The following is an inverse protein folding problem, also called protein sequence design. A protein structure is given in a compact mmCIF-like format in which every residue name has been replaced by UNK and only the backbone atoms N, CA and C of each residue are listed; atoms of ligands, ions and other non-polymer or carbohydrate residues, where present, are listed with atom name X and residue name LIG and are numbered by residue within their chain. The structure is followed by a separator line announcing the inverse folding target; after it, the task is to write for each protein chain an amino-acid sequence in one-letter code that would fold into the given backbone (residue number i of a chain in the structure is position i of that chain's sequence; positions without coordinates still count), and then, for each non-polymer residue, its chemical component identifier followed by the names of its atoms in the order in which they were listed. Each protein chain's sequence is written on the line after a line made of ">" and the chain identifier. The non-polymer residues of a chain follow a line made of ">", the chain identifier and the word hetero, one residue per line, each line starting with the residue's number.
data_IF_507265557896
#
_entry.id   IF_507265557896
#
_cell.length_a   1.000
_cell.length_b   1.000
_cell.length_c   1.000
_cell.angle_alpha   90.00
_cell.angle_beta   90.00
_cell.angle_gamma   90.00
#
_symmetry.space_group_name_H-M   'P 1'
#
loop_
_entity.id
_entity.type
_entity.pdbx_description
1 polymer ?
#
# COMPACT_ATOMS: atom_id res chain seq x y z
N UNK A 1 -5.37 -23.08 -6.18
CA UNK A 1 -6.26 -21.87 -6.41
C UNK A 1 -5.97 -20.70 -6.89
N UNK A 2 -6.21 -20.08 -7.88
CA UNK A 2 -5.68 -18.86 -7.78
C UNK A 2 -5.73 -17.97 -7.49
N UNK A 3 -5.94 -16.78 -7.44
CA UNK A 3 -6.38 -15.08 -7.49
C UNK A 3 -5.67 -14.48 -7.63
N UNK A 4 -5.90 -13.14 -8.93
CA UNK A 4 -4.99 -12.43 -9.53
C UNK A 4 -5.46 -11.43 -9.44
N UNK A 5 -4.58 -10.49 -9.06
CA UNK A 5 -4.56 -8.84 -9.56
C UNK A 5 -5.19 -7.50 -8.94
N UNK A 6 -4.39 -6.57 -8.51
CA UNK A 6 -3.94 -5.68 -9.27
C UNK A 6 -3.01 -4.93 -8.37
N UNK A 7 -2.09 -3.84 -9.21
CA UNK A 7 -1.38 -3.52 -10.57
C UNK A 7 -0.37 -2.54 -10.72
N UNK A 8 0.93 -2.35 -10.99
CA UNK A 8 1.37 -2.21 -12.25
C UNK A 8 2.60 -3.43 -11.98
N UNK A 9 3.36 -3.76 -13.03
CA UNK A 9 3.26 -4.34 -14.26
C UNK A 9 3.21 -5.89 -15.07
N UNK A 10 3.25 -5.90 -16.19
CA UNK A 10 3.90 -6.87 -17.44
C UNK A 10 4.70 -7.16 -16.86
N UNK A 11 5.27 -8.22 -17.38
CA UNK A 11 5.48 -9.47 -17.88
C UNK A 11 6.31 -11.09 -17.51
N UNK A 12 6.30 -11.80 -17.96
CA UNK A 12 7.27 -12.92 -17.53
C UNK A 12 8.27 -12.91 -18.20
N UNK A 13 9.50 -13.41 -18.18
CA UNK A 13 10.58 -14.21 -18.60
C UNK A 13 12.53 -14.62 -17.64
N UNK A 14 12.32 -15.50 -17.12
CA UNK A 14 13.84 -15.90 -16.45
C UNK A 14 14.97 -15.13 -16.37
N UNK A 15 15.76 -15.01 -15.47
CA UNK A 15 16.74 -15.11 -15.01
C UNK A 15 17.78 -14.98 -14.38
N UNK A 16 18.25 -16.26 -13.19
CA UNK A 16 19.01 -16.21 -11.53
C UNK A 16 20.26 -16.14 -12.51
N UNK A 17 20.99 -14.94 -11.40
CA UNK A 17 22.56 -15.08 -11.54
C UNK A 17 22.57 -14.69 -10.21
N UNK A 18 23.70 -15.42 -9.24
CA UNK A 18 24.03 -14.97 -7.90
C UNK A 18 24.03 -13.88 -7.52
N UNK A 19 23.55 -13.27 -6.51
CA UNK A 19 23.61 -12.00 -5.84
C UNK A 19 23.05 -12.13 -4.37
N UNK A 20 24.01 -12.27 -3.45
CA UNK A 20 24.16 -12.33 -2.09
C UNK A 20 23.41 -11.09 -1.30
N UNK A 21 22.33 -10.78 -1.96
CA UNK A 21 21.12 -9.67 -1.41
C UNK A 21 19.92 -10.19 -1.33
N UNK A 22 18.98 -10.29 0.01
CA UNK A 22 17.40 -9.82 -0.19
C UNK A 22 16.94 -8.71 -0.75
N UNK A 23 17.07 -8.93 -2.43
CA UNK A 23 16.36 -8.16 -3.30
C UNK A 23 14.93 -8.49 -3.06
N UNK A 24 14.09 -8.66 -1.75
CA UNK A 24 12.79 -9.21 -1.90
C UNK A 24 12.14 -8.22 -2.87
N UNK A 25 11.39 -8.47 -3.58
CA UNK A 25 10.73 -8.03 -4.81
C UNK A 25 9.28 -7.42 -4.35
N UNK A 26 9.58 -6.06 -3.80
CA UNK A 26 8.09 -5.74 -3.80
C UNK A 26 8.62 -4.24 -4.31
N UNK A 27 8.09 -4.51 -5.94
CA UNK A 27 8.39 -3.48 -6.39
C UNK A 27 7.48 -2.06 -6.42
N UNK A 28 8.28 -0.95 -5.85
CA UNK A 28 7.76 0.12 -5.93
C UNK A 28 9.01 0.92 -6.03
N UNK A 29 9.66 1.14 -7.04
CA UNK A 29 10.16 2.31 -7.54
C UNK A 29 9.19 2.76 -8.40
N UNK A 30 9.28 4.13 -8.00
CA UNK A 30 8.16 4.90 -9.06
C UNK A 30 8.97 6.22 -9.50
N UNK A 31 9.12 5.80 -10.80
CA UNK A 31 9.82 7.07 -11.87
C UNK A 31 8.33 7.01 -12.65
N UNK A 32 6.93 6.96 -12.17
CA UNK A 32 5.72 7.45 -13.82
C UNK A 32 6.13 8.42 -14.21
N UNK A 33 6.66 8.30 -15.74
CA UNK A 33 7.00 9.16 -16.25
C UNK A 33 5.54 9.85 -17.57
N UNK A 34 4.27 9.89 -16.53
CA UNK A 34 2.95 10.55 -16.12
C UNK A 34 3.31 11.56 -15.48
N UNK A 35 2.44 13.17 -16.77
CA UNK A 35 2.88 14.43 -15.70
C UNK A 35 2.73 14.39 -14.25
N UNK A 36 1.48 13.52 -13.78
CA UNK A 36 0.74 13.69 -12.03
C UNK A 36 2.29 12.86 -10.98
N UNK A 37 3.12 12.32 -11.77
CA UNK A 37 3.82 11.58 -10.48
C UNK A 37 5.26 11.87 -10.42
N UNK A 38 5.73 13.06 -10.34
CA UNK A 38 7.14 13.88 -10.87
C UNK A 38 7.61 13.76 -9.94
N UNK A 39 6.90 13.58 -8.63
CA UNK A 39 7.26 13.98 -6.74
C UNK A 39 7.95 13.31 -6.01
N UNK A 40 7.82 12.04 -6.03
CA UNK A 40 8.24 10.95 -4.91
C UNK A 40 8.72 9.66 -5.26
N UNK A 41 9.79 9.96 -4.59
CA UNK A 41 11.10 8.49 -4.97
C UNK A 41 10.46 7.81 -4.01
N UNK A 42 10.39 6.97 -4.15
CA UNK A 42 9.74 5.68 -2.99
C UNK A 42 11.07 4.51 -3.73
N UNK A 43 11.47 4.04 -2.79
CA UNK A 43 12.58 2.92 -2.43
C UNK A 43 12.17 2.08 -1.43
N UNK A 44 11.82 0.72 -1.93
CA UNK A 44 11.43 -0.30 -0.85
C UNK A 44 12.70 -1.06 -1.02
N UNK A 45 13.43 -0.95 -0.24
CA UNK A 45 14.70 -1.74 0.17
C UNK A 45 15.57 -2.27 1.20
N UNK A 46 15.46 -3.59 1.43
CA UNK A 46 16.14 -3.88 2.65
C UNK A 46 17.82 -3.98 2.30
N UNK A 47 18.27 -3.06 2.63
CA UNK A 47 19.99 -3.46 2.67
C UNK A 47 20.32 -3.99 3.76
N UNK A 48 20.41 -5.35 3.72
CA UNK A 48 21.11 -6.08 4.92
C UNK A 48 22.24 -6.81 3.72
N UNK A 49 23.65 -7.04 4.75
CA UNK A 49 24.44 -7.89 4.30
C UNK A 49 23.97 -9.51 4.21
N UNK A 50 24.33 -10.38 3.20
CA UNK A 50 23.68 -11.62 3.29
C UNK A 50 24.27 -12.56 4.63
N UNK A 51 25.63 -12.28 5.12
CA UNK A 51 26.05 -12.43 6.24
C UNK A 51 25.42 -12.34 7.66
N UNK A 52 24.80 -10.64 7.62
CA UNK A 52 23.98 -10.30 8.74
C UNK A 52 22.36 -10.74 8.40
N UNK A 53 21.91 -11.87 7.87
CA UNK A 53 20.78 -11.88 7.79
C UNK A 53 20.46 -13.58 8.85
N UNK A 54 19.28 -14.26 9.51
CA UNK A 54 18.85 -15.07 9.29
C UNK A 54 18.63 -15.99 8.30
N UNK A 55 18.81 -16.84 7.89
CA UNK A 55 18.89 -18.23 7.10
C UNK A 55 17.42 -18.08 6.49
N UNK A 56 16.76 -18.34 7.24
CA UNK A 56 15.21 -17.84 7.30
C UNK A 56 14.54 -16.81 6.77
N UNK A 57 15.42 -15.42 7.04
CA UNK A 57 14.75 -14.50 6.53
C UNK A 57 15.01 -14.16 4.97
N UNK A 58 16.41 -14.75 4.66
CA UNK A 58 17.28 -14.83 3.57
C UNK A 58 16.58 -15.58 2.74
N UNK A 59 15.62 -16.69 2.59
CA UNK A 59 14.77 -17.69 1.76
C UNK A 59 13.16 -16.67 1.89
N UNK A 60 13.38 -15.61 2.67
CA UNK A 60 11.81 -15.14 1.61
C UNK A 60 11.48 -14.60 0.77
N UNK A 61 10.65 -14.63 -0.23
CA UNK A 61 10.44 -14.11 -1.41
C UNK A 61 9.80 -12.50 -1.37
N UNK A 62 9.28 -12.16 -0.40
CA UNK A 62 9.03 -10.89 -0.89
C UNK A 62 9.45 -10.36 0.86
N UNK A 63 9.13 -8.85 1.03
CA UNK A 63 9.53 -7.85 2.26
C UNK A 63 8.28 -8.13 3.06
N UNK A 64 7.03 -8.04 2.69
CA UNK A 64 6.34 -8.08 3.65
C UNK A 64 5.77 -9.34 4.20
N UNK A 65 6.34 -10.63 4.10
CA UNK A 65 6.29 -11.33 4.74
C UNK A 65 7.14 -12.06 6.10
N UNK A 66 8.23 -10.55 5.93
CA UNK A 66 9.50 -10.84 7.42
C UNK A 66 7.54 -10.03 8.45
N UNK A 67 7.90 -10.81 9.53
CA UNK A 67 7.45 -10.23 10.97
C UNK A 67 7.53 -8.66 11.44
N UNK A 68 6.27 -7.96 11.67
CA UNK A 68 7.18 -6.56 12.57
C UNK A 68 8.08 -6.65 13.99
N UNK A 69 8.20 -7.75 14.47
CA UNK A 69 8.99 -7.75 15.81
C UNK A 69 10.57 -8.37 15.16
N UNK A 70 10.67 -9.14 13.91
CA UNK A 70 11.89 -9.55 13.40
C UNK A 70 12.80 -8.03 13.04
N UNK A 71 11.60 -8.14 12.15
CA UNK A 71 12.15 -6.26 11.40
C UNK A 71 12.57 -4.95 12.77
N UNK A 72 11.73 -5.38 13.96
CA UNK A 72 12.36 -3.83 14.54
C UNK A 72 13.61 -4.48 15.99
N UNK A 73 13.45 -6.03 15.80
CA UNK A 73 14.63 -6.34 16.78
C UNK A 73 15.84 -6.44 15.97
N UNK A 74 15.93 -6.91 14.59
CA UNK A 74 17.19 -7.16 14.07
C UNK A 74 17.46 -6.06 13.10
N UNK A 75 16.97 -5.71 12.41
CA UNK A 75 17.02 -4.90 10.90
C UNK A 75 17.29 -3.52 11.04
N UNK A 76 15.57 -3.04 11.71
CA UNK A 76 15.40 -1.56 11.52
C UNK A 76 16.60 -0.07 11.91
N UNK A 77 17.63 -0.90 12.99
CA UNK A 77 18.66 0.12 13.43
C UNK A 77 19.99 0.44 12.68
N UNK A 78 19.97 -0.76 11.62
CA UNK A 78 21.00 -1.37 10.64
C UNK A 78 21.02 -0.07 9.20
N UNK A 79 19.47 -0.04 9.16
CA UNK A 79 19.24 0.47 7.50
C UNK A 79 19.59 2.52 7.85
N UNK A 80 19.92 2.48 6.84
CA UNK A 80 19.79 3.66 6.46
C UNK A 80 18.59 4.73 6.21
N UNK A 81 18.71 6.29 6.80
CA UNK A 81 17.40 6.62 6.01
C UNK A 81 17.21 7.10 5.08
N UNK A 82 18.37 7.63 4.54
CA UNK A 82 17.81 7.72 2.40
C UNK A 82 19.72 6.90 2.14
N UNK A 83 19.64 6.69 0.77
CA UNK A 83 20.31 6.24 -0.14
C UNK A 83 20.61 7.18 -1.82
N UNK A 84 21.42 7.88 -2.02
CA UNK A 84 21.14 8.23 -2.96
C UNK A 84 21.01 7.21 -4.80
N UNK A 85 20.52 7.40 -5.42
CA UNK A 85 20.38 6.90 -6.71
C UNK A 85 21.71 6.60 -7.54
N UNK A 86 23.05 7.30 -7.30
CA UNK A 86 24.03 7.04 -7.26
C UNK A 86 24.83 5.86 -6.88
N UNK A 87 24.79 6.10 -5.38
CA UNK A 87 25.08 5.14 -4.49
C UNK A 87 24.45 3.69 -4.65
N UNK A 88 23.55 3.94 -5.16
CA UNK A 88 22.53 2.50 -4.96
C UNK A 88 23.20 1.66 -5.99
N UNK A 89 22.98 2.18 -7.30
CA UNK A 89 23.95 1.83 -8.79
C UNK A 89 25.27 1.46 -8.17
N UNK A 90 25.86 2.12 -7.43
CA UNK A 90 27.67 1.65 -7.65
C UNK A 90 27.18 -0.01 -6.48
N UNK A 91 26.75 0.56 -5.74
CA UNK A 91 26.29 -0.94 -4.72
C UNK A 91 25.76 -2.03 -4.85
N UNK A 92 24.35 -1.66 -5.97
CA UNK A 92 23.29 -3.02 -5.95
C UNK A 92 22.94 -3.52 -7.41
N UNK A 93 23.59 -2.44 -8.30
CA UNK A 93 23.29 -2.43 -9.66
C UNK A 93 21.77 -1.69 -9.98
N UNK A 94 21.23 -2.55 -10.69
CA UNK A 94 20.17 -1.86 -11.52
C UNK A 94 18.48 -3.08 -10.68
N UNK A 95 18.03 -2.20 -10.12
CA UNK A 95 16.52 -3.12 -9.50
C UNK A 95 15.48 -3.97 -10.36
N UNK A 96 16.01 -4.30 -11.39
CA UNK A 96 15.17 -5.14 -12.36
C UNK A 96 13.98 -4.97 -12.93
N UNK A 97 12.96 -3.89 -12.33
CA UNK A 97 11.94 -3.07 -12.57
C UNK A 97 11.84 -2.78 -14.04
N UNK A 98 10.59 -3.39 -15.03
CA UNK A 98 11.06 -2.97 -16.21
C UNK A 98 10.15 -1.32 -16.25
N UNK A 99 9.47 -0.91 -15.30
CA UNK A 99 8.54 -0.10 -15.54
C UNK A 99 9.24 1.42 -14.74
N UNK A 100 10.19 1.37 -13.98
CA UNK A 100 10.83 2.28 -13.21
C UNK A 100 12.44 2.58 -13.74
N UNK A 101 13.01 3.57 -13.69
CA UNK A 101 14.07 3.82 -13.96
C UNK A 101 14.96 4.58 -12.51
N UNK A 102 16.29 4.11 -12.17
CA UNK A 102 17.02 4.65 -11.12
C UNK A 102 17.03 6.11 -11.05
N UNK A 103 16.87 7.84 -10.80
CA UNK A 103 17.12 8.57 -11.13
C UNK A 103 18.55 8.87 -9.85
N UNK A 104 19.80 8.62 -11.00
CA UNK A 104 20.76 8.98 -10.24
C UNK A 104 21.05 9.81 -9.48
N UNK A 105 20.31 10.88 -10.11
CA UNK A 105 20.55 12.20 -8.86
C UNK A 105 19.70 12.51 -7.94
N UNK A 106 18.85 11.13 -7.60
CA UNK A 106 17.81 11.38 -6.83
C UNK A 106 18.12 10.87 -5.65
N UNK A 107 17.59 11.62 -4.21
CA UNK A 107 17.49 10.99 -2.61
C UNK A 107 16.38 9.92 -2.81
N UNK A 108 16.59 8.58 -2.14
CA UNK A 108 15.44 8.08 -2.14
C UNK A 108 15.55 7.66 -0.26
N UNK A 109 14.20 7.77 0.53
CA UNK A 109 14.08 6.98 1.74
C UNK A 109 13.91 5.72 1.95
N UNK A 110 14.42 5.01 2.83
CA UNK A 110 14.45 3.92 3.06
C UNK A 110 13.51 3.42 4.19
N UNK A 111 13.78 4.07 5.25
CA UNK A 111 13.25 3.49 6.44
C UNK A 111 10.91 3.44 6.31
N UNK A 112 10.58 4.65 5.63
CA UNK A 112 9.42 4.38 5.70
C UNK A 112 8.96 3.48 4.59
N UNK A 113 9.69 3.16 3.67
CA UNK A 113 8.88 2.72 2.20
C UNK A 113 9.47 0.84 2.52
N UNK A 114 11.06 0.72 3.64
CA UNK A 114 10.61 -0.52 4.19
C UNK A 114 9.52 -1.08 4.93
N UNK A 115 9.68 0.01 6.03
CA UNK A 115 8.64 -0.55 7.17
C UNK A 115 6.95 -0.64 6.88
N UNK A 116 6.79 0.03 5.44
CA UNK A 116 5.38 0.19 5.17
C UNK A 116 4.93 -1.49 4.62
N UNK A 117 5.56 -2.46 3.85
CA UNK A 117 4.97 -3.30 3.41
C UNK A 117 4.93 -4.50 4.56
N UNK A 118 6.11 -4.28 5.66
CA UNK A 118 6.02 -4.85 6.82
C UNK A 118 4.94 -5.35 7.53
N UNK A 119 4.57 -3.98 7.96
CA UNK A 119 3.46 -3.08 8.84
C UNK A 119 2.17 -3.40 8.17
N UNK A 120 2.21 -3.11 7.04
CA UNK A 120 0.69 -3.14 5.99
C UNK A 120 0.27 -4.62 6.34
N UNK A 121 1.19 -5.49 5.87
CA UNK A 121 0.91 -7.14 5.88
C UNK A 121 0.27 -7.35 7.33
N UNK A 122 0.98 -7.20 8.33
CA UNK A 122 0.18 -7.54 9.63
C UNK A 122 -1.03 -6.68 9.41
N UNK A 123 -1.28 -5.26 9.35
CA UNK A 123 -2.21 -4.86 9.62
C UNK A 123 -3.49 -5.47 8.89
N UNK A 124 -3.41 -5.50 7.59
CA UNK A 124 -3.96 -6.29 6.64
C UNK A 124 -4.45 -7.73 7.74
N UNK A 125 -3.62 -9.06 7.97
CA UNK A 125 -4.23 -9.75 8.35
C UNK A 125 -4.45 -9.34 9.87
N UNK A 126 -4.44 -8.72 10.83
CA UNK A 126 -5.07 -8.31 12.37
C UNK A 126 -6.45 -7.54 11.45
N UNK A 127 -6.56 -6.92 10.29
CA UNK A 127 -7.99 -6.33 9.84
C UNK A 127 -8.47 -7.35 9.04
N UNK A 128 -8.11 -8.69 9.01
CA UNK A 128 -9.15 -9.91 8.56
C UNK A 128 -9.68 -10.79 9.75
N UNK A 129 -8.73 -10.43 10.61
CA UNK A 129 -9.05 -11.00 11.88
C UNK A 129 -10.39 -10.54 12.98
N UNK A 130 -10.04 -9.06 12.49
CA UNK A 130 -10.96 -8.73 13.86
C UNK A 130 -12.45 -8.32 12.60
N UNK A 131 -12.21 -8.69 11.16
CA UNK A 131 -13.42 -8.42 10.51
C UNK A 131 -14.65 -9.97 10.55
N UNK A 132 -13.79 -11.05 11.07
CA UNK A 132 -14.39 -12.24 11.55
C UNK A 132 -14.50 -12.43 13.23
N UNK A 133 -14.52 -11.64 13.92
CA UNK A 133 -14.63 -11.67 15.08
C UNK A 133 -16.03 -11.25 15.27
N UNK A 134 -16.57 -11.63 16.62
CA UNK A 134 -17.32 -11.24 17.56
C UNK A 134 -17.75 -9.77 17.32
N UNK A 135 -19.10 -9.30 16.97
CA UNK A 135 -19.34 -7.74 16.65
C UNK A 135 -19.37 -6.90 17.89
N UNK A 136 -18.37 -6.09 18.22
CA UNK A 136 -18.18 -5.55 19.65
C UNK A 136 -18.23 -3.96 18.82
N UNK A 137 -18.50 -3.00 20.26
CA UNK A 137 -17.78 -1.80 19.49
C UNK A 137 -16.15 -1.64 19.59
N UNK A 138 -15.06 -2.46 20.54
CA UNK A 138 -13.82 -2.54 20.60
C UNK A 138 -13.63 -3.08 19.21
N UNK A 139 -14.44 -3.82 18.61
CA UNK A 139 -14.14 -4.81 17.15
C UNK A 139 -13.79 -3.69 16.00
N UNK A 140 -15.08 -2.73 15.91
CA UNK A 140 -15.44 -1.78 14.95
C UNK A 140 -14.64 -0.11 15.43
N UNK A 141 -13.98 -0.12 16.99
CA UNK A 141 -12.61 0.76 17.15
C UNK A 141 -11.30 0.42 16.71
N UNK A 142 -10.66 -1.30 16.82
CA UNK A 142 -9.81 -1.26 16.29
C UNK A 142 -9.68 -1.58 14.97
N UNK A 143 -10.74 -2.22 13.75
CA UNK A 143 -10.94 -1.44 12.29
C UNK A 143 -10.55 -0.42 12.10
N UNK A 144 -11.28 0.54 12.91
CA UNK A 144 -10.78 2.02 12.32
C UNK A 144 -9.62 2.38 12.79
N UNK A 145 -8.99 2.06 14.11
CA UNK A 145 -7.24 2.14 14.55
C UNK A 145 -6.63 1.65 13.41
N UNK A 146 -7.06 0.42 13.00
CA UNK A 146 -5.74 -0.16 11.68
C UNK A 146 -5.72 0.68 10.38
N UNK A 147 -7.02 0.97 9.78
CA UNK A 147 -7.44 2.21 8.80
C UNK A 147 -6.69 3.93 8.99
N UNK A 148 -6.18 3.77 10.22
CA UNK A 148 -5.76 5.28 10.12
C UNK A 148 -4.34 4.73 10.23
N UNK A 149 -3.67 4.35 10.58
CA UNK A 149 -2.07 3.47 10.67
C UNK A 149 -2.03 3.15 9.10
N UNK A 150 -3.04 2.78 8.76
CA UNK A 150 -2.52 2.11 7.35
C UNK A 150 -2.41 3.78 6.34
N UNK A 151 -2.86 4.81 6.49
CA UNK A 151 -3.10 5.77 6.02
C UNK A 151 -1.43 6.65 6.17
N UNK A 152 -1.39 6.96 7.16
CA UNK A 152 -0.24 7.20 8.08
C UNK A 152 1.11 6.68 7.23
N UNK A 153 0.97 5.46 7.06
CA UNK A 153 2.16 4.23 6.45
C UNK A 153 2.46 4.82 5.27
N UNK A 154 1.04 5.02 5.01
CA UNK A 154 0.79 5.60 3.08
C UNK A 154 1.33 6.82 2.71
N UNK A 155 1.37 7.40 3.98
CA UNK A 155 1.68 9.07 3.77
C UNK A 155 3.42 9.33 3.98
N UNK A 156 3.61 8.46 4.88
CA UNK A 156 4.99 8.26 5.39
C UNK A 156 6.02 8.02 4.04
N UNK A 157 5.09 7.27 3.12
CA UNK A 157 6.08 7.01 1.96
C UNK A 157 6.17 8.14 0.71
N UNK A 158 5.58 9.08 1.19
CA UNK A 158 5.72 10.19 0.27
C UNK A 158 4.43 10.27 -0.80
N UNK A 159 3.50 8.75 -0.21
CA UNK A 159 2.67 8.22 -1.37
C UNK A 159 0.99 9.26 -0.79
N UNK A 160 1.22 10.15 -0.35
CA UNK A 160 -0.62 10.98 0.37
C UNK A 160 -0.64 11.64 -0.76
N UNK A 161 -1.85 12.52 -0.37
CA UNK A 161 -1.80 13.81 -1.08
C UNK A 161 -2.97 14.59 -0.15
N UNK A 162 -2.94 16.06 -0.09
CA UNK A 162 -3.50 16.82 0.69
C UNK A 162 -4.96 16.67 0.64
N UNK A 163 -5.35 16.43 -0.60
CA UNK A 163 -6.82 15.99 -0.92
C UNK A 163 -7.34 14.87 -0.05
N UNK A 164 -6.79 13.64 0.19
CA UNK A 164 -7.18 12.59 1.17
C UNK A 164 -6.52 13.01 2.38
N UNK A 165 -5.59 13.43 2.56
CA UNK A 165 -5.29 13.66 3.94
C UNK A 165 -6.20 14.84 4.77
N UNK A 166 -6.83 16.05 4.55
CA UNK A 166 -8.14 16.50 4.66
C UNK A 166 -9.04 15.82 4.98
N UNK A 167 -9.34 15.33 3.84
CA UNK A 167 -10.69 13.69 4.20
C UNK A 167 -10.58 12.96 5.36
N UNK A 168 -9.51 12.52 5.29
CA UNK A 168 -9.38 11.47 6.74
C UNK A 168 -8.87 12.12 8.16
N UNK A 169 -8.38 13.84 8.31
CA UNK A 169 -7.91 13.97 9.24
C UNK A 169 -9.77 14.81 9.62
N UNK A 170 -10.91 15.05 8.47
CA UNK A 170 -11.70 15.54 9.16
C UNK A 170 -12.79 13.87 9.94
N UNK A 171 -12.55 13.46 9.48
CA UNK A 171 -13.31 11.75 9.57
C UNK A 171 -12.90 11.71 11.28
N UNK A 172 -11.59 11.99 11.36
CA UNK A 172 -10.89 11.57 12.48
C UNK A 172 -11.59 12.46 13.34
N UNK A 173 -11.25 14.38 13.53
CA UNK A 173 -12.19 14.79 14.53
C UNK A 173 -13.44 14.47 14.34
N UNK A 174 -14.06 13.90 13.51
CA UNK A 174 -16.02 14.03 13.59
C UNK A 174 -15.97 12.48 14.87
N UNK A 175 -14.93 11.67 14.46
CA UNK A 175 -14.89 10.49 15.51
C UNK A 175 -15.08 11.14 17.14
N UNK A 176 -13.97 11.69 17.01
CA UNK A 176 -14.02 12.64 18.60
C UNK A 176 -15.00 13.40 19.05
N UNK A 177 -16.00 13.96 17.64
CA UNK A 177 -17.07 14.50 18.54
C UNK A 177 -18.04 14.20 19.38
N UNK A 178 -18.28 14.80 20.72
CA UNK A 178 -19.06 14.78 21.79
C UNK A 178 -20.39 14.93 21.24
N UNK A 179 -20.94 15.96 20.56
CA UNK A 179 -22.04 16.60 19.87
C UNK A 179 -22.75 15.54 19.02
N UNK A 180 -22.22 14.47 18.13
CA UNK A 180 -22.53 13.92 16.95
C UNK A 180 -22.65 12.73 17.63
N UNK A 181 -22.23 11.90 18.76
CA UNK A 181 -22.74 10.28 19.08
C UNK A 181 -21.82 10.00 17.81
N UNK A 182 -20.49 9.76 17.69
CA UNK A 182 -19.66 9.46 16.87
C UNK A 182 -20.24 8.31 16.42
N UNK A 183 -20.35 8.33 14.54
CA UNK A 183 -20.53 7.04 13.86
C UNK A 183 -19.60 7.01 12.91
N UNK A 184 -18.79 7.69 12.90
CA UNK A 184 -17.33 7.38 12.08
C UNK A 184 -16.38 6.33 12.96
N UNK A 185 -15.44 5.73 12.73
CA UNK A 185 -14.78 5.03 13.29
C UNK A 185 -12.72 4.66 12.96
N UNK A 186 -13.20 4.95 11.37
CA UNK A 186 -11.67 4.99 10.89
C UNK A 186 -12.02 5.55 9.51
N UNK A 187 -10.74 6.02 8.66
CA UNK A 187 -10.67 6.65 7.30
C UNK A 187 -9.36 5.74 7.07
N UNK A 188 -9.39 5.66 5.46
CA UNK A 188 -7.55 5.51 4.71
C UNK A 188 -7.94 6.25 3.47
N UNK A 189 -6.66 6.04 2.62
CA UNK A 189 -6.59 6.41 1.28
C UNK A 189 -7.11 5.18 0.67
N UNK A 190 -7.12 5.17 -0.56
CA UNK A 190 -7.62 3.65 -1.34
C UNK A 190 -6.71 4.02 -2.72
N UNK A 191 -6.22 2.90 -3.60
CA UNK A 191 -6.47 2.97 -5.01
C UNK A 191 -4.57 3.23 -4.69
N UNK A 192 -3.91 3.81 -6.19
CA UNK A 192 -2.62 3.82 -6.45
C UNK A 192 -1.90 4.89 -5.83
N UNK A 193 -2.91 6.08 -5.33
CA UNK A 193 -2.00 7.00 -3.79
C UNK A 193 -2.26 8.22 -4.70
N UNK A 194 -1.71 9.60 -4.11
CA UNK A 194 -1.53 10.54 -4.75
C UNK A 194 -3.17 10.88 -5.15
N UNK A 195 -3.88 10.97 -4.44
CA UNK A 195 -5.43 11.94 -4.54
C UNK A 195 -6.18 10.23 -4.40
N UNK A 196 -7.54 10.77 -4.95
CA UNK A 196 -8.62 9.75 -5.74
C UNK A 196 -9.28 9.51 -4.40
N UNK A 197 -9.19 8.15 -4.22
CA UNK A 197 -10.76 7.81 -2.82
C UNK A 197 -10.26 7.98 -1.26
N UNK A 198 -10.84 8.46 -0.40
CA UNK A 198 -10.87 7.30 0.61
C UNK A 198 -12.07 6.18 1.35
N UNK A 199 -11.51 5.56 1.47
CA UNK A 199 -12.33 4.28 2.33
C UNK A 199 -12.47 5.01 3.85
N UNK A 200 -13.74 4.83 4.54
CA UNK A 200 -14.45 4.77 6.04
C UNK A 200 -15.05 3.97 6.46
N UNK A 201 -14.84 3.45 7.45
CA UNK A 201 -15.74 2.44 8.41
C UNK A 201 -16.49 3.39 9.18
N UNK A 202 -18.31 3.35 9.54
CA UNK A 202 -18.81 3.98 10.31
C UNK A 202 -20.02 2.77 10.46
N UNK A 203 -20.82 3.31 11.20
CA UNK A 203 -22.34 2.67 11.51
C UNK A 203 -23.19 3.15 10.09
N UNK A 204 -24.28 1.78 9.82
CA UNK A 204 -24.96 1.68 8.96
C UNK A 204 -25.90 3.13 9.15
N UNK A 205 -25.42 3.98 9.09
CA UNK A 205 -26.76 4.58 9.58
C UNK A 205 -27.08 6.46 8.64
N UNK A 206 -27.66 6.75 7.88
CA UNK A 206 -28.21 8.50 7.01
C UNK A 206 -26.97 9.50 7.76
N UNK A 207 -26.84 9.43 8.85
CA UNK A 207 -26.01 10.07 9.77
C UNK A 207 -24.64 10.47 9.22
N UNK A 208 -24.61 8.58 9.22
CA UNK A 208 -22.75 9.16 8.56
C UNK A 208 -22.35 8.89 7.39
N UNK A 209 -23.30 8.58 6.24
CA UNK A 209 -23.46 9.46 4.90
C UNK A 209 -23.59 10.48 4.62
N UNK A 210 -24.50 11.53 5.50
CA UNK A 210 -24.50 12.91 5.72
C UNK A 210 -23.23 13.55 6.39
N UNK A 211 -22.21 13.25 7.54
CA UNK A 211 -21.08 13.14 8.19
C UNK A 211 -20.03 13.87 6.83
N UNK A 212 -20.09 12.97 5.81
CA UNK A 212 -19.08 12.37 4.71
C UNK A 212 -19.43 13.85 4.17
N UNK A 213 -20.55 13.76 3.30
CA UNK A 213 -20.77 14.78 2.70
C UNK A 213 -20.31 16.53 3.06
N UNK A 214 -19.50 16.86 2.46
CA UNK A 214 -18.76 18.22 2.62
C UNK A 214 -19.16 19.75 1.95
N UNK A 215 -19.93 20.29 2.20
CA UNK A 215 -19.91 21.50 1.46
C UNK A 215 -18.56 22.35 2.03
N UNK A 216 -17.79 22.08 3.24
CA UNK A 216 -17.15 23.03 3.42
C UNK A 216 -15.67 22.33 2.73
N UNK A 217 -15.76 20.94 2.59
CA UNK A 217 -14.81 20.32 1.65
C UNK A 217 -14.68 21.28 0.16
N UNK A 218 -16.14 21.54 -0.21
CA UNK A 218 -16.14 21.80 -1.73
C UNK A 218 -16.06 23.55 -2.02
N UNK A 219 -16.27 24.19 -0.25
CA UNK A 219 -15.88 25.69 -0.56
C UNK A 219 -14.26 25.96 -0.27
N UNK A 220 -13.82 24.70 0.54
CA UNK A 220 -12.12 24.72 0.58
C UNK A 220 -11.20 24.67 -0.60
N UNK A 221 -11.83 23.87 -1.32
CA UNK A 221 -10.83 23.00 -2.69
C UNK A 221 -11.76 23.42 -4.09
N UNK A 222 -12.76 23.92 -3.95
CA UNK A 222 -13.68 23.95 -5.23
C UNK A 222 -14.78 22.40 -5.62
N UNK A 223 -13.98 21.44 -4.81
CA UNK A 223 -14.07 20.03 -5.37
C UNK A 223 -15.38 19.18 -4.49
N UNK A 224 -16.69 18.90 -5.14
CA UNK A 224 -17.24 17.99 -4.20
C UNK A 224 -16.94 16.53 -4.22
N UNK A 225 -16.72 16.13 -2.86
CA UNK A 225 -16.63 14.71 -2.69
C UNK A 225 -17.81 13.64 -3.56
N UNK A 226 -18.03 12.65 -4.07
CA UNK A 226 -18.72 11.91 -4.45
C UNK A 226 -18.91 10.24 -3.37
N UNK A 227 -19.58 10.51 -2.44
CA UNK A 227 -20.29 9.37 -1.79
C UNK A 227 -20.66 8.37 -2.73
N UNK A 228 -20.14 6.93 -2.41
CA UNK A 228 -20.87 5.84 -2.42
C UNK A 228 -20.43 4.85 -1.47
N UNK A 229 -21.71 3.84 -1.72
CA UNK A 229 -21.85 3.10 -0.32
C UNK A 229 -22.18 1.62 -1.19
N UNK A 230 -21.75 0.57 -0.31
CA UNK A 230 -22.25 -0.77 -0.50
C UNK A 230 -21.43 -1.83 -1.28
N UNK A 231 -21.22 -2.95 -1.88
CA UNK A 231 -20.53 -3.70 -2.65
C UNK A 231 -21.07 -4.04 -3.77
N UNK A 232 -20.10 -4.08 -4.74
CA UNK A 232 -20.69 -4.64 -6.41
C UNK A 232 -20.15 -6.21 -6.03
N UNK A 233 -20.99 -7.02 -7.36
CA UNK A 233 -20.38 -8.22 -7.24
C UNK A 233 -19.06 -8.27 -7.92
N UNK A 234 -18.47 -8.90 -7.70
CA UNK A 234 -17.51 -9.58 -7.98
C UNK A 234 -17.43 -10.57 -9.41
N UNK A 235 -16.51 -10.64 -9.96
CA UNK A 235 -16.48 -11.17 -11.68
C UNK A 235 -17.13 -13.03 -11.25
N UNK A 236 -16.79 -13.34 -10.27
CA UNK A 236 -17.37 -14.93 -10.21
C UNK A 236 -19.07 -14.73 -9.53
N UNK A 237 -19.62 -13.27 -9.92
CA UNK A 237 -21.42 -13.63 -9.79
C UNK A 237 -21.70 -13.72 -11.30
N UNK A 238 -21.06 -13.33 -12.14
CA UNK A 238 -21.38 -12.73 -13.49
C UNK A 238 -20.88 -13.61 -14.81
N UNK A 239 -19.87 -14.98 -13.65
CA UNK A 239 -18.79 -15.51 -14.62
C UNK A 239 -18.08 -15.00 -15.53
N UNK A 240 -17.10 -15.99 -16.28
CA UNK A 240 -15.49 -15.35 -17.07
C UNK A 240 -15.83 -15.93 -18.66
N UNK A 241 -15.34 -15.12 -19.44
CA UNK A 241 -14.78 -15.70 -20.52
C UNK A 241 -13.66 -16.49 -20.86
N UNK A 242 -13.49 -17.41 -20.57
CA UNK A 242 -12.25 -18.62 -20.68
C UNK A 242 -11.60 -18.46 -22.32
N UNK A 243 -10.70 -17.54 -22.97
CA UNK A 243 -10.06 -17.48 -23.79
C UNK A 243 -8.92 -18.74 -24.30
N UNK A 244 -8.91 -19.77 -24.91
CA UNK A 244 -7.82 -20.69 -25.30
C UNK A 244 -7.42 -20.24 -27.16
N UNK A 245 -6.05 -20.17 -26.88
CA UNK A 245 -5.10 -20.63 -28.06
C UNK A 245 -5.98 -22.17 -29.18
N UNK A 246 -5.99 -21.71 -30.23
CA UNK A 246 -6.35 -22.27 -30.97
C UNK A 246 -4.63 -23.24 -30.93
N UNK A 247 -4.42 -24.40 -30.55
CA UNK A 247 -2.92 -24.84 -31.47
C UNK A 247 -2.87 -25.47 -32.78
N UNK A 248 -2.61 -24.56 -33.69
CA UNK A 248 -2.92 -24.99 -35.05
C UNK A 248 -1.73 -26.84 -35.05
N UNK A 249 -2.33 -27.84 -35.60
CA UNK A 249 -1.92 -29.16 -35.62
C UNK A 249 -0.23 -28.78 -36.43
N UNK A 250 1.04 -29.39 -35.97
CA UNK A 250 2.16 -29.11 -36.84
C UNK A 250 1.75 -29.75 -37.97
N UNK A 251 2.63 -29.21 -38.89
CA UNK A 251 2.68 -29.52 -39.92
C UNK A 251 2.97 -31.12 -40.31
N UNK A 252 2.34 -31.76 -41.36
CA UNK A 252 2.70 -33.42 -41.71
C UNK A 252 3.93 -33.29 -42.65
#
# INVERSE_FOLDING_TARGET
>A
MRLLGAGVCKTPHSFYKEFDYLLCDLKYVANLGNRFWNTTQVLCILFIRSSELIEYDASLDYLCNLSPHRFQALYASKLPQSITGEEFMEKYGDHGDSVTIINKKGTYHIMAPTKHPIYENFRVQAFKALLTATPSEEQVIGLGELMYQCHDSYSACGLGSDGTDRLVQKMERLKHSKTENGTLYGAKITGGGSGGTVCVIGRSSLRSSEQILERKYKEATGFMPYVFEGSSPGAGKFGYLKIRKNSAPPPT
#
